data_IF_283199397413
#
_entry.id   IF_283199397413
#
_cell.length_a   1.000
_cell.length_b   1.000
_cell.length_c   1.000
_cell.angle_alpha   90.00
_cell.angle_beta   90.00
_cell.angle_gamma   90.00
#
_symmetry.space_group_name_H-M   'P 1'
#
loop_
_entity.id
_entity.type
_entity.pdbx_description
1 polymer ?
#
# COMPACT_ATOMS: atom_id res chain seq x y z
N UNK A 1 -74.49 -18.93 -4.50
CA UNK A 1 -73.72 -17.60 -3.88
C UNK A 1 -72.78 -17.70 -4.36
N UNK A 2 -71.90 -17.03 -5.21
CA UNK A 2 -70.65 -16.94 -5.62
C UNK A 2 -70.00 -16.36 -5.31
N UNK A 3 -68.68 -15.84 -4.05
CA UNK A 3 -68.18 -14.77 -3.94
C UNK A 3 -67.64 -14.39 -5.07
N UNK A 4 -67.32 -12.73 -4.90
CA UNK A 4 -66.76 -12.10 -5.98
C UNK A 4 -65.01 -12.28 -5.99
N UNK A 5 -64.36 -12.40 -7.01
CA UNK A 5 -63.03 -12.56 -7.05
C UNK A 5 -62.01 -11.42 -6.92
N UNK A 6 -63.02 -10.40 -6.65
CA UNK A 6 -62.06 -8.57 -7.27
C UNK A 6 -62.05 -7.69 -5.86
N UNK A 7 -61.83 -8.54 -5.01
CA UNK A 7 -61.46 -8.12 -3.18
C UNK A 7 -60.09 -8.37 -2.53
N UNK A 8 -59.12 -7.76 -3.40
CA UNK A 8 -57.79 -7.97 -2.88
C UNK A 8 -56.84 -6.62 -3.24
N UNK A 9 -56.78 -5.76 -2.68
CA UNK A 9 -55.97 -4.78 -2.89
C UNK A 9 -55.12 -4.23 -1.52
N UNK A 10 -54.49 -3.75 -1.53
CA UNK A 10 -52.88 -3.97 -2.40
C UNK A 10 -52.16 -4.89 -1.15
N UNK A 11 -51.51 -6.33 -2.25
CA UNK A 11 -50.17 -6.78 -1.82
C UNK A 11 -49.43 -5.84 -1.97
N UNK A 12 -48.62 -4.99 -0.65
CA UNK A 12 -47.39 -4.77 -0.49
C UNK A 12 -46.66 -5.36 -1.08
N UNK A 13 -45.99 -4.57 -1.55
CA UNK A 13 -44.26 -5.15 -2.36
C UNK A 13 -43.28 -5.84 -1.15
N UNK A 14 -43.17 -6.88 -1.18
CA UNK A 14 -42.57 -7.31 0.06
C UNK A 14 -40.76 -7.22 -0.15
N UNK A 15 -40.64 -6.27 -1.62
CA UNK A 15 -39.31 -6.15 -1.40
C UNK A 15 -38.98 -4.45 -1.02
N UNK A 16 -40.10 -4.42 -0.05
CA UNK A 16 -39.98 -2.95 0.99
C UNK A 16 -39.52 -3.06 2.08
N UNK A 17 -38.92 -4.46 2.87
CA UNK A 17 -38.09 -4.76 4.16
C UNK A 17 -37.36 -4.02 4.25
N UNK A 18 -37.74 -2.68 4.98
CA UNK A 18 -36.43 -1.87 5.92
C UNK A 18 -35.09 -2.14 5.92
N UNK A 19 -34.47 -2.02 4.77
CA UNK A 19 -32.79 -1.89 5.11
C UNK A 19 -32.57 -1.15 6.86
N UNK A 20 -31.99 -2.08 7.57
CA UNK A 20 -31.47 -0.90 8.55
C UNK A 20 -30.44 0.11 8.68
N UNK A 21 -30.85 1.28 8.69
CA UNK A 21 -30.36 2.29 8.72
C UNK A 21 -29.28 2.64 9.22
N UNK A 22 -28.58 1.87 9.21
CA UNK A 22 -27.04 1.38 9.64
C UNK A 22 -25.89 3.07 8.82
N UNK A 23 -25.56 3.34 9.77
CA UNK A 23 -24.85 4.75 10.17
C UNK A 23 -24.06 4.48 8.52
N UNK A 24 -24.05 5.06 7.29
CA UNK A 24 -23.45 5.46 6.81
C UNK A 24 -21.95 6.46 7.05
N UNK A 25 -21.19 6.14 7.63
CA UNK A 25 -20.43 6.93 7.94
C UNK A 25 -19.50 7.11 6.71
N UNK A 26 -19.33 8.57 6.22
CA UNK A 26 -18.43 9.03 5.14
C UNK A 26 -19.10 9.77 3.57
N UNK A 27 -18.85 10.67 3.75
CA UNK A 27 -19.06 11.55 2.57
C UNK A 27 -18.85 11.02 0.99
N UNK A 28 -19.69 9.72 0.73
CA UNK A 28 -20.00 9.25 -0.62
C UNK A 28 -21.02 9.89 -1.29
N UNK A 29 -21.31 10.84 -1.52
CA UNK A 29 -22.73 10.94 -2.45
C UNK A 29 -22.13 10.17 -3.62
N UNK A 30 -23.40 9.10 -4.37
CA UNK A 30 -23.43 8.42 -5.45
C UNK A 30 -24.74 9.18 -5.86
N UNK A 31 -24.72 9.07 -7.34
CA UNK A 31 -25.93 9.67 -8.10
C UNK A 31 -25.84 8.92 -9.12
N UNK A 32 -27.05 8.74 -9.77
CA UNK A 32 -27.33 8.16 -11.41
C UNK A 32 -27.09 9.38 -12.55
N UNK A 33 -26.38 8.69 -13.52
CA UNK A 33 -26.35 9.97 -14.39
C UNK A 33 -27.66 9.77 -15.57
N UNK A 34 -27.65 10.63 -16.54
CA UNK A 34 -28.99 10.35 -17.43
C UNK A 34 -28.79 8.87 -17.90
N UNK A 35 -27.61 8.33 -18.49
CA UNK A 35 -28.04 7.04 -19.09
C UNK A 35 -27.84 6.16 -18.38
N UNK A 36 -28.13 6.39 -16.63
CA UNK A 36 -28.13 5.21 -15.80
C UNK A 36 -27.31 4.67 -14.95
N UNK A 37 -26.27 4.98 -15.46
CA UNK A 37 -25.03 4.61 -14.91
C UNK A 37 -24.91 5.37 -13.42
N UNK A 38 -24.07 4.47 -12.40
CA UNK A 38 -23.99 4.93 -11.22
C UNK A 38 -22.80 5.55 -11.36
N UNK A 39 -22.26 7.06 -11.20
CA UNK A 39 -21.31 7.84 -10.84
C UNK A 39 -20.92 8.18 -9.50
N UNK A 40 -19.85 8.09 -8.69
CA UNK A 40 -19.86 9.03 -7.32
C UNK A 40 -19.72 10.46 -8.07
N UNK A 41 -20.18 11.33 -7.11
CA UNK A 41 -20.16 12.87 -6.74
C UNK A 41 -19.45 13.27 -5.53
N UNK A 42 -19.03 12.19 -5.13
CA UNK A 42 -18.04 12.89 -3.80
C UNK A 42 -17.34 13.40 -4.38
N UNK A 43 -16.55 13.33 -5.61
CA UNK A 43 -15.39 13.54 -5.50
C UNK A 43 -14.85 14.49 -6.48
N UNK A 44 -14.85 15.88 -5.66
CA UNK A 44 -13.49 16.24 -5.38
C UNK A 44 -12.53 16.07 -3.98
N UNK A 45 -12.55 15.52 -3.39
CA UNK A 45 -11.95 15.49 -2.40
C UNK A 45 -10.41 15.32 -2.84
N UNK A 46 -10.07 16.34 -3.74
CA UNK A 46 -8.69 16.67 -3.86
C UNK A 46 -8.04 17.06 -2.58
N UNK A 47 -7.34 16.17 -1.58
CA UNK A 47 -6.20 16.25 -0.35
C UNK A 47 -5.36 16.80 -1.79
N UNK A 48 -4.88 17.85 -0.76
CA UNK A 48 -3.96 18.70 -0.92
C UNK A 48 -2.66 18.18 -0.48
N UNK A 49 -2.34 17.00 -0.83
CA UNK A 49 -1.42 16.60 -0.20
C UNK A 49 0.27 17.41 -0.51
N UNK A 50 0.51 17.91 0.43
CA UNK A 50 1.50 18.93 0.75
C UNK A 50 2.67 18.32 -0.55
N UNK A 51 3.71 19.53 -0.77
CA UNK A 51 4.81 19.01 -1.66
C UNK A 51 5.29 17.58 -0.94
N UNK A 52 5.92 16.73 -1.69
CA UNK A 52 6.51 15.41 -1.43
C UNK A 52 7.76 15.92 -0.66
N UNK A 53 8.26 15.36 0.94
CA UNK A 53 9.05 15.43 1.71
C UNK A 53 10.13 15.62 0.58
N UNK A 54 11.17 16.40 0.83
CA UNK A 54 12.27 16.41 0.05
C UNK A 54 13.20 15.62 0.45
N UNK A 55 13.80 15.00 -0.77
CA UNK A 55 15.36 14.33 -0.50
C UNK A 55 16.19 14.91 0.61
N UNK A 56 16.24 13.84 1.75
CA UNK A 56 17.58 14.48 2.12
C UNK A 56 18.78 13.62 2.31
N UNK A 57 19.82 14.06 2.82
CA UNK A 57 21.31 13.48 2.56
C UNK A 57 21.19 11.50 2.94
N UNK A 58 21.21 10.93 2.08
CA UNK A 58 21.34 9.50 2.15
C UNK A 58 22.41 9.15 3.24
N UNK A 59 21.97 8.26 4.25
CA UNK A 59 22.94 8.00 5.06
C UNK A 59 23.57 6.39 4.99
N UNK A 60 24.76 6.19 5.62
CA UNK A 60 25.61 4.55 5.00
C UNK A 60 24.73 3.46 6.00
N UNK A 61 24.10 2.58 5.39
CA UNK A 61 23.43 1.67 6.61
C UNK A 61 23.83 1.35 7.63
N UNK A 62 25.54 1.38 7.76
CA UNK A 62 26.10 0.93 8.87
C UNK A 62 26.23 1.86 10.14
N UNK A 63 25.34 3.19 9.75
CA UNK A 63 24.97 3.92 11.14
C UNK A 63 23.74 4.29 11.28
N UNK A 64 23.10 3.30 10.90
CA UNK A 64 21.96 3.28 10.89
C UNK A 64 21.33 1.90 11.91
N UNK A 65 20.43 2.05 12.92
CA UNK A 65 20.15 0.87 13.76
C UNK A 65 19.31 0.06 13.12
N UNK A 66 18.45 0.19 13.08
CA UNK A 66 17.42 -0.67 12.56
C UNK A 66 17.36 -0.46 10.64
N UNK A 67 17.32 -1.53 9.96
CA UNK A 67 17.63 -0.97 8.60
C UNK A 67 16.46 -1.71 7.33
N UNK A 68 16.18 -2.77 7.89
CA UNK A 68 14.82 -3.72 7.25
C UNK A 68 13.79 -3.10 7.01
N UNK A 69 13.31 -3.29 5.92
CA UNK A 69 12.04 -2.86 5.46
C UNK A 69 12.37 -0.78 4.68
N UNK A 70 13.27 -0.72 5.50
CA UNK A 70 13.77 0.60 4.80
C UNK A 70 14.08 1.16 3.20
N UNK A 71 13.59 1.96 2.81
CA UNK A 71 14.06 2.46 1.13
C UNK A 71 15.75 2.44 1.17
N UNK A 72 16.17 2.12 0.23
CA UNK A 72 17.82 2.15 0.12
C UNK A 72 18.44 2.38 -1.05
N UNK A 73 19.31 3.07 -1.32
CA UNK A 73 20.12 3.98 -2.55
C UNK A 73 21.37 3.07 -2.90
N UNK A 74 21.69 2.34 -3.84
CA UNK A 74 22.79 1.47 -4.33
C UNK A 74 23.55 2.16 -4.62
N UNK A 75 24.94 2.72 -4.46
CA UNK A 75 26.04 3.48 -4.85
C UNK A 75 27.33 2.63 -5.64
N UNK A 76 26.88 2.88 -7.30
CA UNK A 76 27.45 1.51 -7.87
C UNK A 76 28.46 2.57 -9.03
N UNK A 77 29.42 1.94 -9.97
CA UNK A 77 30.20 3.50 -10.82
C UNK A 77 29.77 3.58 -11.94
N UNK A 78 28.64 3.05 -12.22
CA UNK A 78 27.50 4.05 -12.96
C UNK A 78 26.58 5.06 -12.42
N UNK A 79 26.65 5.08 -10.78
CA UNK A 79 25.56 6.35 -10.19
C UNK A 79 24.62 5.45 -9.21
N UNK A 80 24.03 6.12 -8.97
CA UNK A 80 23.09 5.67 -7.71
C UNK A 80 21.36 5.17 -7.99
N UNK A 81 21.58 3.93 -7.79
CA UNK A 81 20.16 2.98 -8.20
C UNK A 81 19.45 3.10 -7.15
N UNK A 82 18.03 3.56 -7.21
CA UNK A 82 17.03 4.10 -6.32
C UNK A 82 15.75 2.75 -6.30
N UNK A 83 15.09 2.89 -5.75
CA UNK A 83 13.79 2.11 -5.74
C UNK A 83 14.02 0.29 -5.23
N UNK A 84 15.22 0.36 -4.06
CA UNK A 84 15.38 -1.19 -3.08
C UNK A 84 15.00 -0.57 -1.63
N UNK A 85 14.30 -1.79 -1.22
CA UNK A 85 14.75 -1.86 0.11
C UNK A 85 15.22 -2.79 0.62
N UNK A 86 16.07 -2.80 1.92
CA UNK A 86 16.90 -3.83 2.74
C UNK A 86 15.83 -4.54 2.86
N UNK A 87 16.32 -5.74 2.54
CA UNK A 87 15.54 -6.86 2.98
C UNK A 87 16.02 -8.02 4.48
N UNK A 88 17.24 -7.37 4.62
CA UNK A 88 17.86 -8.00 6.16
C UNK A 88 18.51 -6.51 6.48
N UNK A 89 18.77 -6.88 7.97
CA UNK A 89 19.70 -5.84 8.31
C UNK A 89 21.22 -6.41 8.07
N UNK A 90 22.23 -5.59 8.59
CA UNK A 90 23.15 -5.56 7.95
C UNK A 90 23.92 -6.79 8.92
N UNK A 91 24.70 -7.22 7.94
CA UNK A 91 25.41 -8.96 8.78
C UNK A 91 26.85 -8.93 8.45
N UNK A 92 27.52 -9.60 9.53
CA UNK A 92 29.28 -9.48 9.14
C UNK A 92 30.04 -10.83 8.57
N UNK A 93 30.61 -11.07 8.35
CA UNK A 93 31.46 -12.53 7.78
C UNK A 93 32.74 -12.47 7.69
N UNK A 94 33.56 -13.78 7.41
CA UNK A 94 34.59 -13.05 6.91
C UNK A 94 35.19 -12.42 5.63
N UNK A 95 34.58 -12.11 4.94
CA UNK A 95 34.63 -11.55 3.46
C UNK A 95 34.31 -9.75 4.20
N UNK A 96 33.29 -9.38 5.13
CA UNK A 96 32.82 -8.16 5.41
C UNK A 96 32.10 -7.80 5.81
N UNK A 97 31.09 -7.07 5.86
CA UNK A 97 29.51 -6.22 5.92
C UNK A 97 29.22 -6.30 5.04
N UNK A 98 27.75 -7.03 5.43
CA UNK A 98 26.38 -6.89 3.69
C UNK A 98 25.29 -6.93 4.51
N UNK A 99 24.82 -6.53 3.44
CA UNK A 99 22.97 -6.28 3.72
C UNK A 99 22.37 -6.92 2.32
N UNK A 100 21.06 -7.67 2.60
CA UNK A 100 20.45 -8.23 1.49
C UNK A 100 19.17 -7.22 1.46
N UNK A 101 19.38 -6.70 -0.10
CA UNK A 101 18.46 -5.83 -0.91
C UNK A 101 17.68 -6.60 -2.05
N UNK A 102 16.34 -6.23 -2.06
CA UNK A 102 15.64 -5.99 -2.99
C UNK A 102 15.05 -5.32 -3.59
N UNK A 103 14.40 -4.93 -5.23
CA UNK A 103 13.84 -4.15 -4.88
C UNK A 103 12.38 -3.78 -5.11
N UNK A 104 11.63 -2.77 -4.42
CA UNK A 104 10.82 -2.09 -3.72
C UNK A 104 9.59 -2.87 -4.22
N UNK A 105 9.17 -2.97 -5.33
CA UNK A 105 8.27 -4.09 -6.18
C UNK A 105 8.19 -5.25 -5.65
N UNK A 106 9.30 -6.08 -5.30
CA UNK A 106 9.43 -7.45 -5.17
C UNK A 106 9.15 -7.39 -3.68
N UNK A 107 9.72 -6.35 -2.71
CA UNK A 107 9.52 -6.02 -1.20
C UNK A 107 7.46 -5.94 -1.04
N UNK A 108 7.17 -4.97 -2.02
CA UNK A 108 5.84 -5.20 -1.11
C UNK A 108 4.99 -6.30 -1.65
N UNK A 109 4.89 -7.15 -2.91
CA UNK A 109 4.66 -8.12 -2.95
C UNK A 109 5.00 -9.57 -1.53
N UNK A 110 6.27 -8.96 -1.55
CA UNK A 110 6.43 -10.57 -0.13
C UNK A 110 5.67 -9.79 0.40
N UNK A 111 5.42 -8.79 1.13
CA UNK A 111 4.87 -7.85 2.23
C UNK A 111 3.23 -8.38 2.13
N UNK A 112 2.29 -8.72 0.77
CA UNK A 112 1.35 -8.82 0.80
C UNK A 112 1.02 -10.31 0.46
N UNK A 113 2.15 -11.02 0.36
CA UNK A 113 1.85 -12.82 1.01
C UNK A 113 1.35 -13.17 1.95
N UNK A 114 0.92 -14.25 1.93
CA UNK A 114 0.41 -15.03 3.47
C UNK A 114 1.95 -14.89 4.48
N UNK A 115 1.62 -15.35 5.68
CA UNK A 115 2.81 -14.97 6.71
C UNK A 115 3.35 -16.54 6.42
N UNK A 116 2.52 -17.44 6.04
CA UNK A 116 2.98 -18.85 6.44
C UNK A 116 3.69 -19.26 5.30
N UNK A 117 3.54 -18.57 4.08
CA UNK A 117 3.96 -19.32 2.75
C UNK A 117 5.23 -18.37 2.42
N UNK A 118 5.25 -17.49 3.03
CA UNK A 118 6.71 -15.90 3.12
C UNK A 118 7.92 -16.52 3.03
N UNK A 119 8.99 -17.11 2.62
CA UNK A 119 10.12 -17.03 2.56
C UNK A 119 11.06 -16.30 3.74
N UNK A 120 11.34 -16.93 4.75
CA UNK A 120 12.28 -16.13 6.27
C UNK A 120 13.50 -15.33 5.56
N UNK A 121 14.21 -15.35 4.58
CA UNK A 121 15.44 -14.97 4.02
C UNK A 121 14.94 -13.37 3.15
N UNK A 122 13.10 -13.34 3.31
CA UNK A 122 12.98 -12.43 2.17
C UNK A 122 12.29 -12.66 1.21
N UNK A 123 12.12 -11.17 0.61
CA UNK A 123 11.78 -11.59 -0.97
C UNK A 123 12.44 -12.15 -2.59
N UNK A 124 12.10 -12.87 -3.09
CA UNK A 124 12.50 -13.58 -4.01
C UNK A 124 13.46 -12.56 -4.90
N UNK A 125 14.66 -13.07 -5.19
CA UNK A 125 15.14 -12.01 -6.14
C UNK A 125 16.10 -11.15 -5.52
N UNK A 126 16.17 -11.39 -4.23
CA UNK A 126 17.08 -10.48 -3.11
C UNK A 126 18.61 -10.68 -3.38
N UNK A 127 18.84 -9.77 -2.77
CA UNK A 127 20.56 -9.73 -3.59
C UNK A 127 21.60 -9.20 -2.25
N UNK A 128 22.59 -9.79 -1.87
CA UNK A 128 23.39 -9.04 -0.94
C UNK A 128 24.37 -8.57 -2.09
N UNK A 129 24.36 -7.34 -1.11
CA UNK A 129 25.39 -6.22 -1.23
C UNK A 129 26.22 -5.94 -0.15
N UNK A 130 27.40 -5.16 -0.37
CA UNK A 130 28.65 -4.83 0.80
C UNK A 130 27.56 -3.39 1.18
N UNK A 131 27.87 -3.62 2.57
CA UNK A 131 26.90 -2.77 3.13
C UNK A 131 27.61 -1.13 2.46
N UNK A 132 28.92 -1.01 2.68
CA UNK A 132 29.94 0.07 2.59
C UNK A 132 29.22 0.69 1.18
N UNK A 133 27.96 0.46 -0.33
CA UNK A 133 28.18 0.69 -1.09
C UNK A 133 26.47 1.27 -0.77
N UNK A 134 25.83 0.88 0.26
CA UNK A 134 24.38 0.93 0.69
C UNK A 134 24.02 2.15 1.40
N UNK A 135 23.26 2.63 0.87
CA UNK A 135 22.65 4.39 2.04
C UNK A 135 21.24 3.86 2.22
N UNK A 136 20.24 4.15 3.57
CA UNK A 136 18.91 4.23 3.44
C UNK A 136 18.76 5.84 2.92
N UNK A 137 17.56 5.70 2.11
CA UNK A 137 17.13 6.75 1.49
C UNK A 137 16.25 7.75 2.93
N UNK A 138 17.18 9.06 3.37
CA UNK A 138 16.44 10.04 4.37
C UNK A 138 15.17 11.16 3.68
N UNK A 139 14.21 10.96 3.98
CA UNK A 139 13.61 12.29 4.00
C UNK A 139 13.71 13.07 4.78
N UNK A 140 13.71 14.90 4.70
CA UNK A 140 14.04 15.67 5.86
C UNK A 140 12.24 15.61 6.32
N UNK A 141 12.27 16.00 7.60
CA UNK A 141 11.06 15.68 7.67
C UNK A 141 10.23 17.29 7.07
N UNK A 142 8.77 16.67 6.58
CA UNK A 142 8.04 17.43 5.79
C UNK A 142 7.37 18.73 7.16
N UNK A 143 7.09 19.48 6.55
CA UNK A 143 6.51 20.47 7.80
C UNK A 143 5.29 19.83 7.98
#
# INVERSE_FOLDING_TARGET
MGRDPHDAGPDGDPLTEAWPEDERTGDEAWEFDADGYLRDVSATHRAAYGPPPRPGVPLPVMDVPTVKGRRVVLMTAAGPIYDHRAASEVYTDESGSWITVATERAWYVWQASDQRERPELGPPGSRAWAAVNVYVEVYADGP
#
